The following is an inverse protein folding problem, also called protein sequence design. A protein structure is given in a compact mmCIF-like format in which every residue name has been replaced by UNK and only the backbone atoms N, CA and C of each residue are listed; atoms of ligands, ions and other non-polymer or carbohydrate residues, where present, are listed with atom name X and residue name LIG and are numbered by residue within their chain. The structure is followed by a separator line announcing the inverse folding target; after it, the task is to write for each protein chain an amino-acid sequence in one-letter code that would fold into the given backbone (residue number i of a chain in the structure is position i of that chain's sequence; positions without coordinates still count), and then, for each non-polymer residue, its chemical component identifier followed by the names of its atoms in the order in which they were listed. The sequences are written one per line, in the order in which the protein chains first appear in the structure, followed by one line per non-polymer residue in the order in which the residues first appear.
data_IF_131734912850
#
_entry.id   IF_131734912850
#
_cell.length_a   1.000
_cell.length_b   1.000
_cell.length_c   1.000
_cell.angle_alpha   90.00
_cell.angle_beta   90.00
_cell.angle_gamma   90.00
#
_symmetry.space_group_name_H-M   'P 1'
#
loop_
_entity.id
_entity.type
_entity.pdbx_description
1 polymer ?
#
# COMPACT_ATOMS: atom_id res chain seq x y z
N UNK A 1 -1.84 -1.10 12.11
CA UNK A 1 -2.30 0.29 12.31
C UNK A 1 -3.10 0.28 11.04
N UNK A 2 -4.10 1.06 10.78
CA UNK A 2 -4.68 2.10 9.16
C UNK A 2 -4.12 3.24 9.93
N UNK A 3 -3.61 3.96 8.61
CA UNK A 3 -3.04 5.56 8.93
C UNK A 3 -3.35 6.23 7.26
N UNK A 4 -3.54 8.07 8.01
CA UNK A 4 -3.67 8.36 6.49
C UNK A 4 -2.63 8.59 6.00
N UNK A 5 -2.80 8.08 4.22
CA UNK A 5 -1.45 8.49 3.54
C UNK A 5 -0.73 9.76 3.61
N UNK A 6 -1.53 10.82 3.50
CA UNK A 6 -0.65 11.87 3.99
C UNK A 6 0.46 12.33 5.08
N UNK A 7 0.48 11.32 5.96
CA UNK A 7 1.17 11.14 7.06
C UNK A 7 2.40 10.64 6.84
N UNK A 8 1.51 9.11 5.78
CA UNK A 8 3.11 8.26 5.00
C UNK A 8 4.09 9.16 4.58
N UNK A 9 3.15 10.03 3.18
CA UNK A 9 4.10 10.97 2.04
C UNK A 9 4.65 12.13 3.00
N UNK A 10 4.32 12.37 3.93
CA UNK A 10 5.29 13.71 4.60
C UNK A 10 6.30 12.81 4.95
N UNK A 11 6.48 12.02 5.76
CA UNK A 11 7.48 11.13 6.55
C UNK A 11 8.43 10.59 5.57
N UNK A 12 7.96 10.55 4.41
CA UNK A 12 9.07 9.84 3.39
C UNK A 12 9.63 11.02 2.69
N UNK A 13 9.20 12.33 2.12
CA UNK A 13 9.59 13.48 2.34
C UNK A 13 10.89 13.59 3.15
N UNK A 14 10.27 14.09 3.71
CA UNK A 14 11.66 14.28 5.15
C UNK A 14 12.51 13.54 5.56
N UNK A 15 12.29 11.83 5.05
CA UNK A 15 13.75 11.35 5.77
C UNK A 15 13.85 10.20 4.54
N UNK A 16 13.69 10.52 3.29
CA UNK A 16 14.05 10.56 1.56
C UNK A 16 14.30 8.97 1.71
N UNK A 17 12.77 8.61 1.74
CA UNK A 17 12.47 7.02 1.35
C UNK A 17 11.42 7.18 0.91
N UNK A 18 11.29 5.76 0.60
CA UNK A 18 10.03 5.33 -0.19
C UNK A 18 9.19 4.25 -0.11
N UNK A 19 7.51 4.45 -0.25
CA UNK A 19 6.85 3.40 -0.04
C UNK A 19 6.34 2.81 -1.44
N UNK A 20 6.62 1.25 -1.27
CA UNK A 20 5.56 0.53 -1.91
C UNK A 20 3.92 0.58 -1.59
N UNK A 21 3.17 1.02 -2.93
CA UNK A 21 1.86 0.60 -3.36
C UNK A 21 1.85 -0.36 -4.29
N UNK A 22 1.29 -1.23 -3.40
CA UNK A 22 0.84 -2.43 -4.03
C UNK A 22 -0.23 -2.89 -4.40
N UNK A 23 -1.03 -3.07 -5.95
CA UNK A 23 -2.62 -2.95 -6.33
C UNK A 23 -2.76 -4.98 -5.40
N UNK A 24 -3.62 -4.74 -4.81
CA UNK A 24 -4.33 -6.16 -4.34
C UNK A 24 -5.87 -6.60 -4.88
N UNK A 25 -5.79 -8.03 -5.54
CA UNK A 25 -7.27 -8.38 -5.70
C UNK A 25 -7.76 -9.61 -5.64
N UNK A 26 -6.92 -10.16 -4.61
CA UNK A 26 -7.31 -11.50 -3.82
C UNK A 26 -6.65 -10.91 -1.89
N UNK A 27 -7.32 -11.95 -1.32
CA UNK A 27 -7.21 -12.15 -0.05
C UNK A 27 -5.37 -12.18 -0.32
N UNK A 28 -5.22 -13.37 -0.39
CA UNK A 28 -3.49 -14.30 -0.31
C UNK A 28 -3.08 -13.18 -1.16
N UNK A 29 -2.87 -12.56 -1.29
CA UNK A 29 -1.70 -10.94 -2.26
C UNK A 29 -1.79 -10.47 -1.19
N UNK A 30 -3.52 -9.94 -0.56
CA UNK A 30 -2.99 -8.82 0.49
C UNK A 30 -2.19 -9.33 1.76
N UNK A 31 -2.53 -10.70 2.06
CA UNK A 31 -1.69 -11.49 2.93
C UNK A 31 -0.01 -11.74 2.62
N UNK A 32 -0.07 -11.69 1.82
CA UNK A 32 1.54 -11.74 1.12
C UNK A 32 2.42 -10.67 1.42
N UNK A 33 1.86 -9.32 0.96
CA UNK A 33 1.81 -8.51 1.37
C UNK A 33 2.33 -7.82 2.80
N UNK A 34 1.38 -7.90 3.51
CA UNK A 34 1.36 -8.19 5.07
C UNK A 34 2.72 -8.41 5.71
N UNK A 35 2.71 -9.88 5.32
CA UNK A 35 3.72 -10.44 6.00
C UNK A 35 5.21 -10.19 5.70
N UNK A 36 5.12 -9.69 4.18
CA UNK A 36 6.49 -9.41 4.09
C UNK A 36 6.89 -7.76 4.82
N UNK A 37 6.22 -6.73 4.47
CA UNK A 37 6.21 -5.61 5.09
C UNK A 37 6.24 -5.85 6.66
N UNK A 38 5.85 -6.82 7.21
CA UNK A 38 5.66 -7.36 8.99
C UNK A 38 7.68 -7.65 9.11
N UNK A 39 8.02 -8.40 8.21
CA UNK A 39 9.40 -9.15 7.94
C UNK A 39 10.16 -7.94 8.11
N UNK A 40 9.80 -7.14 6.92
CA UNK A 40 11.04 -5.75 6.68
C UNK A 40 10.83 -4.50 7.84
N UNK A 41 9.55 -4.93 9.20
CA UNK A 41 9.34 -3.55 9.82
C UNK A 41 8.82 -2.42 8.86
N UNK A 42 8.31 -2.66 7.67
CA UNK A 42 8.16 -1.68 6.55
C UNK A 42 6.51 -1.37 6.49
N UNK A 43 6.38 0.18 6.40
CA UNK A 43 5.40 0.85 5.88
C UNK A 43 4.64 0.43 4.76
N UNK A 44 3.84 0.07 4.47
CA UNK A 44 3.21 -0.36 3.26
C UNK A 44 1.60 0.30 2.39
N UNK A 45 1.49 0.29 1.70
CA UNK A 45 0.36 0.78 0.89
C UNK A 45 -0.55 -0.08 0.01
N UNK A 46 -1.69 -0.43 0.17
CA UNK A 46 -2.31 -1.22 -0.40
C UNK A 46 -3.39 -1.22 -1.05
N UNK A 47 -3.70 -1.34 -2.40
CA UNK A 47 -4.65 -0.29 -2.91
C UNK A 47 -5.48 -1.19 -3.69
N UNK A 48 -6.62 -0.88 -3.65
CA UNK A 48 -7.60 -2.27 -5.17
C UNK A 48 -6.89 -1.66 -6.79
N UNK A 49 -6.92 -2.62 -7.83
CA UNK A 49 -6.67 -2.65 -8.64
C UNK A 49 -7.66 -1.59 -9.63
N UNK A 50 -7.20 -0.34 -10.60
CA UNK A 50 -8.25 0.07 -11.26
C UNK A 50 -9.36 0.01 -11.41
N UNK A 51 -8.77 -1.60 -12.33
CA UNK A 51 -10.40 -1.78 -12.92
C UNK A 51 -11.12 -3.10 -11.61
N UNK A 52 -10.69 -2.88 -10.53
CA UNK A 52 -11.98 -3.12 -9.27
C UNK A 52 -12.74 -1.69 -9.13
N UNK A 53 -12.33 -0.63 -9.22
CA UNK A 53 -12.91 0.31 -8.95
C UNK A 53 -14.31 1.41 -9.68
N UNK A 54 -15.40 0.81 -9.28
CA UNK A 54 -16.71 1.68 -9.32
C UNK A 54 -16.53 2.60 -10.34
N UNK A 55 -16.90 2.53 -11.99
CA UNK A 55 -16.62 3.80 -12.68
C UNK A 55 -15.12 3.83 -13.39
N UNK A 56 -14.04 2.67 -12.68
CA UNK A 56 -13.01 2.73 -14.06
C UNK A 56 -13.22 2.43 -15.69
N UNK A 57 -12.73 2.79 -16.56
CA UNK A 57 -12.78 2.78 -17.77
C UNK A 57 -12.22 1.73 -18.28
N UNK A 58 -12.64 0.35 -19.12
CA UNK A 58 -12.12 -0.40 -18.82
C UNK A 58 -10.89 -0.28 -20.67
#
# INVERSE_FOLDING_TARGET
MLVNLAEILKDTRQKGYAVGLFNCVTLEMTRGILLAAEALQSPVIIGPAESLLPGAPL
#
